data_IF_513397611927
#
_entry.id   IF_513397611927
#
_cell.length_a   1.000
_cell.length_b   1.000
_cell.length_c   1.000
_cell.angle_alpha   90.00
_cell.angle_beta   90.00
_cell.angle_gamma   90.00
#
_symmetry.space_group_name_H-M   'P 1'
#
loop_
_entity.id
_entity.type
_entity.pdbx_description
1 polymer ?
#
# COMPACT_ATOMS: atom_id res chain seq x y z
N UNK A 1 -10.34 -1.96 -7.12
CA UNK A 1 -11.63 -1.34 -6.88
C UNK A 1 -12.00 -0.44 -6.99
N UNK A 2 -12.85 0.59 -7.44
CA UNK A 2 -13.37 1.95 -6.77
C UNK A 2 -15.03 1.46 -6.85
N UNK A 3 -15.57 2.10 -5.33
CA UNK A 3 -16.72 2.76 -5.34
C UNK A 3 -17.31 4.24 -4.98
N UNK A 4 -18.15 4.16 -5.12
CA UNK A 4 -18.77 5.58 -5.13
C UNK A 4 -20.45 5.62 -3.92
N UNK A 5 -20.47 6.62 -3.49
CA UNK A 5 -21.29 7.14 -2.45
C UNK A 5 -22.50 7.17 -3.09
N UNK A 6 -23.35 5.96 -2.41
CA UNK A 6 -24.86 6.12 -3.11
C UNK A 6 -26.03 6.76 -1.93
N UNK A 7 -26.14 7.81 -2.46
CA UNK A 7 -27.47 8.29 -1.32
C UNK A 7 -28.67 7.72 -1.14
N UNK A 8 -29.05 7.08 -2.17
CA UNK A 8 -30.20 6.52 -1.85
C UNK A 8 -29.99 5.00 -0.85
N UNK A 9 -29.42 4.37 -1.34
CA UNK A 9 -28.93 3.28 -0.45
C UNK A 9 -28.16 3.21 0.88
N UNK A 10 -27.74 4.85 1.30
CA UNK A 10 -26.46 5.11 2.31
C UNK A 10 -25.32 4.29 2.91
N UNK A 11 -25.06 3.99 1.79
CA UNK A 11 -23.67 2.92 1.43
C UNK A 11 -22.63 3.28 0.06
N UNK A 12 -21.65 2.37 0.03
CA UNK A 12 -20.76 2.51 -1.19
C UNK A 12 -20.88 0.91 -1.93
N UNK A 13 -21.35 1.75 -3.61
CA UNK A 13 -21.72 1.07 -4.21
C UNK A 13 -20.15 1.00 -5.05
N UNK A 14 -20.12 -0.59 -5.58
CA UNK A 14 -18.43 -1.12 -6.10
C UNK A 14 -19.04 -0.91 -7.83
N UNK A 15 -18.02 0.36 -8.35
CA UNK A 15 -18.31 0.97 -9.55
C UNK A 15 -17.62 -0.19 -10.66
N UNK A 16 -16.13 -0.51 -9.79
CA UNK A 16 -15.39 -1.01 -10.32
C UNK A 16 -14.75 -2.09 -9.78
N UNK A 17 -14.38 -3.12 -9.85
CA UNK A 17 -13.51 -4.00 -9.55
C UNK A 17 -12.85 -5.12 -10.21
N UNK A 18 -11.23 -5.39 -10.17
CA UNK A 18 -10.53 -5.91 -10.95
C UNK A 18 -10.01 -7.19 -10.28
N UNK A 19 -10.22 -8.37 -9.81
CA UNK A 19 -9.30 -9.29 -8.79
C UNK A 19 -8.28 -9.76 -10.16
N UNK A 20 -7.00 -9.61 -9.51
CA UNK A 20 -5.63 -10.00 -10.28
C UNK A 20 -5.50 -11.15 -10.00
N UNK A 21 -5.38 -12.42 -10.74
CA UNK A 21 -5.49 -13.76 -10.15
C UNK A 21 -3.93 -13.35 -9.36
N UNK A 22 -3.53 -14.81 -8.77
CA UNK A 22 -2.83 -14.30 -7.26
C UNK A 22 -2.01 -15.96 -7.48
N UNK A 23 -1.01 -16.74 -7.23
CA UNK A 23 -0.36 -18.11 -7.13
C UNK A 23 -0.41 -18.23 -5.92
N UNK A 24 -1.04 -18.33 -5.26
CA UNK A 24 -1.05 -18.45 -3.59
C UNK A 24 0.04 -19.38 -3.38
N UNK A 25 0.24 -20.47 -3.38
CA UNK A 25 1.35 -21.48 -2.96
C UNK A 25 2.89 -20.88 -3.86
N UNK A 26 3.26 -20.58 -4.58
CA UNK A 26 4.63 -19.87 -5.36
C UNK A 26 4.38 -18.41 -4.05
N UNK A 27 3.61 -17.82 -4.27
CA UNK A 27 4.02 -16.44 -2.88
C UNK A 27 4.35 -17.10 -1.75
N UNK A 28 3.63 -18.09 -1.23
CA UNK A 28 3.29 -18.52 0.24
C UNK A 28 4.91 -18.63 0.66
N UNK A 29 5.47 -19.70 -0.65
CA UNK A 29 6.66 -20.18 -0.98
C UNK A 29 7.80 -19.13 -0.89
N UNK A 30 7.82 -18.10 -1.57
CA UNK A 30 8.78 -17.11 -1.97
C UNK A 30 9.00 -16.58 -0.39
N UNK A 31 7.63 -16.45 -0.18
CA UNK A 31 8.18 -15.34 1.37
C UNK A 31 8.32 -15.72 2.56
N UNK A 32 8.10 -17.40 2.71
CA UNK A 32 9.04 -18.56 3.13
C UNK A 32 10.68 -18.35 3.52
N UNK A 33 10.65 -18.69 2.24
CA UNK A 33 11.97 -18.21 1.84
C UNK A 33 12.87 -17.22 1.76
N UNK A 34 12.18 -16.18 1.88
CA UNK A 34 12.28 -14.39 2.51
C UNK A 34 12.54 -14.39 3.75
N UNK A 35 11.72 -14.70 4.61
CA UNK A 35 11.61 -15.53 5.71
C UNK A 35 13.01 -15.71 6.56
N UNK A 36 13.36 -16.50 6.13
CA UNK A 36 14.69 -17.49 6.56
C UNK A 36 15.52 -16.97 6.28
N UNK A 37 15.46 -15.83 4.98
CA UNK A 37 16.94 -15.38 4.55
C UNK A 37 17.33 -14.04 5.40
N UNK A 38 15.94 -13.60 5.77
CA UNK A 38 16.19 -12.73 6.66
C UNK A 38 15.96 -12.40 8.27
N UNK A 39 15.98 -13.89 8.98
CA UNK A 39 15.91 -14.15 10.40
C UNK A 39 14.47 -14.35 11.09
N UNK A 40 13.29 -13.88 10.14
CA UNK A 40 12.21 -13.30 10.41
C UNK A 40 11.20 -14.49 10.99
N UNK A 41 11.86 -15.59 11.58
CA UNK A 41 10.65 -17.36 11.56
C UNK A 41 9.74 -17.21 12.78
N UNK A 42 10.29 -16.20 13.81
CA UNK A 42 9.34 -15.79 14.75
C UNK A 42 7.62 -15.21 14.27
N UNK A 43 6.50 -15.31 13.97
CA UNK A 43 5.23 -14.81 13.78
C UNK A 43 4.57 -15.44 14.50
N UNK A 44 3.22 -14.52 14.41
CA UNK A 44 1.90 -15.25 15.05
C UNK A 44 0.87 -14.97 13.83
N UNK A 45 0.13 -15.77 13.47
CA UNK A 45 -0.85 -16.17 12.24
C UNK A 45 -0.22 -16.17 11.13
N UNK A 46 -0.97 -16.21 10.25
CA UNK A 46 -0.43 -16.58 8.84
C UNK A 46 0.81 -15.92 8.26
N UNK A 47 1.58 -16.86 7.74
CA UNK A 47 2.75 -16.02 7.00
C UNK A 47 2.62 -15.50 6.15
N UNK A 48 1.66 -15.14 5.14
CA UNK A 48 0.92 -13.94 4.12
C UNK A 48 -0.41 -14.16 4.11
N UNK A 49 -0.84 -12.44 3.90
CA UNK A 49 -2.09 -11.83 4.08
C UNK A 49 -2.35 -11.94 2.31
N UNK A 50 -3.71 -13.04 2.23
CA UNK A 50 -4.01 -12.68 0.42
C UNK A 50 -5.90 -11.82 0.31
N UNK A 51 -5.38 -10.89 0.07
CA UNK A 51 -6.32 -9.89 -0.21
C UNK A 51 -7.32 -10.36 -1.21
N UNK A 52 -8.59 -10.34 -1.01
CA UNK A 52 -9.94 -10.25 -2.13
C UNK A 52 -9.50 -9.90 -3.76
N UNK A 53 -8.68 -8.62 -3.66
CA UNK A 53 -8.31 -7.56 -5.14
C UNK A 53 -7.26 -8.38 -5.07
N UNK A 54 -6.17 -9.49 -4.94
CA UNK A 54 -5.04 -9.62 -5.62
C UNK A 54 -4.15 -9.38 -5.04
N UNK A 55 -4.32 -7.88 -4.20
CA UNK A 55 -3.43 -7.50 -2.84
C UNK A 55 -2.66 -9.05 -2.24
N UNK A 56 -1.21 -8.43 -1.74
CA UNK A 56 -0.63 -9.57 -0.93
C UNK A 56 -0.04 -8.80 0.06
N UNK A 57 -0.09 -9.29 1.50
CA UNK A 57 0.95 -8.39 2.63
C UNK A 57 1.51 -9.54 3.06
N UNK A 58 3.06 -9.38 3.28
CA UNK A 58 3.76 -9.97 3.81
C UNK A 58 3.87 -9.58 5.36
N UNK A 59 3.35 -9.85 6.11
CA UNK A 59 3.39 -9.27 7.39
C UNK A 59 4.60 -10.08 8.06
N UNK A 60 5.53 -9.12 8.54
CA UNK A 60 7.05 -9.67 9.28
C UNK A 60 6.52 -10.43 10.52
N UNK A 61 5.62 -9.21 11.49
CA UNK A 61 5.34 -10.13 12.97
C UNK A 61 4.09 -11.00 12.66
N UNK A 62 3.44 -11.65 11.54
CA UNK A 62 2.22 -12.32 11.63
C UNK A 62 0.94 -11.56 11.64
N UNK A 63 0.10 -12.13 10.84
CA UNK A 63 -1.16 -11.43 10.65
C UNK A 63 -1.79 -11.21 12.13
N UNK A 64 -1.61 -12.26 12.95
CA UNK A 64 -2.11 -12.00 14.48
C UNK A 64 -1.04 -11.33 15.51
N UNK A 65 -0.30 -10.62 14.88
CA UNK A 65 0.82 -9.61 15.95
C UNK A 65 -0.12 -9.27 16.52
N UNK A 66 0.16 -8.33 18.27
CA UNK A 66 -0.25 -7.63 18.60
C UNK A 66 0.01 -5.92 17.93
N UNK A 67 -0.51 -5.16 18.44
CA UNK A 67 -0.35 -3.79 17.41
C UNK A 67 0.88 -3.47 18.70
N UNK A 68 0.55 -3.17 19.53
CA UNK A 68 2.14 -2.40 20.62
C UNK A 68 3.49 -3.08 19.46
N UNK A 69 3.34 -3.88 19.96
CA UNK A 69 4.55 -5.21 19.09
C UNK A 69 4.90 -4.66 17.84
N UNK A 70 3.78 -4.47 16.65
CA UNK A 70 3.82 -3.81 15.08
C UNK A 70 4.37 -2.45 15.45
N UNK A 71 3.93 -2.06 16.44
CA UNK A 71 4.11 -0.27 16.25
C UNK A 71 5.66 0.07 16.77
N UNK A 72 5.89 -1.13 17.65
CA UNK A 72 7.68 -0.84 18.15
C UNK A 72 8.52 -1.93 17.15
N UNK A 73 8.25 -2.34 16.25
CA UNK A 73 8.93 -3.03 15.59
C UNK A 73 10.15 -2.00 14.49
N UNK A 74 9.28 -1.51 13.69
CA UNK A 74 9.95 -0.79 12.61
C UNK A 74 9.58 0.78 12.72
N UNK A 75 9.55 1.65 13.71
CA UNK A 75 8.77 2.73 13.58
C UNK A 75 9.38 3.80 12.72
N UNK A 76 10.36 3.57 12.25
CA UNK A 76 11.09 4.36 11.22
C UNK A 76 11.45 4.13 9.77
N UNK A 77 11.16 2.80 9.57
CA UNK A 77 10.69 1.69 8.29
C UNK A 77 12.53 1.23 8.17
N UNK A 78 13.72 1.80 9.14
CA UNK A 78 14.83 1.68 8.79
C UNK A 78 15.28 -0.03 9.02
N UNK A 79 14.49 -0.74 9.60
CA UNK A 79 14.73 -2.47 9.51
C UNK A 79 14.45 -2.85 8.19
N UNK A 80 13.07 -2.49 7.43
CA UNK A 80 12.76 -3.20 6.63
C UNK A 80 13.39 -2.56 5.12
N UNK A 81 13.42 -0.96 4.54
CA UNK A 81 13.57 -0.61 3.50
C UNK A 81 14.83 -1.10 2.86
N UNK A 82 15.93 -1.70 3.69
CA UNK A 82 17.20 -2.04 3.46
C UNK A 82 16.58 -3.38 2.61
N UNK A 83 15.62 -4.18 3.27
CA UNK A 83 15.29 -5.45 2.78
C UNK A 83 13.95 -5.33 1.12
N UNK A 84 13.82 -4.10 1.36
CA UNK A 84 12.36 -3.86 -0.17
C UNK A 84 13.45 -4.26 -1.48
N UNK A 85 14.46 -3.83 -1.82
CA UNK A 85 15.12 -4.44 -3.33
C UNK A 85 15.00 -6.23 -3.09
N UNK A 86 15.23 -6.79 -2.25
CA UNK A 86 15.15 -8.37 -2.26
C UNK A 86 13.93 -8.95 -2.27
N UNK A 87 12.69 -7.97 -1.64
CA UNK A 87 11.56 -8.51 -1.48
C UNK A 87 11.25 -8.22 -2.67
N UNK A 88 11.40 -6.87 -3.69
CA UNK A 88 11.01 -6.99 -4.77
C UNK A 88 11.59 -7.87 -6.10
N UNK A 89 12.39 -8.59 -5.93
CA UNK A 89 13.11 -8.93 -6.57
C UNK A 89 12.78 -10.22 -6.75
N UNK A 90 12.81 -10.85 -5.67
CA UNK A 90 11.91 -12.30 -5.58
C UNK A 90 10.27 -12.11 -5.93
N UNK A 91 9.40 -10.81 -6.17
CA UNK A 91 8.23 -11.03 -6.58
C UNK A 91 7.87 -9.87 -7.88
N UNK A 92 8.76 -9.84 -8.51
CA UNK A 92 8.17 -9.11 -10.01
C UNK A 92 6.92 -8.93 -10.73
N UNK A 93 6.46 -9.76 -10.24
CA UNK A 93 5.16 -9.49 -11.33
C UNK A 93 4.23 -8.63 -10.08
N UNK A 94 4.70 -8.26 -8.89
CA UNK A 94 4.61 -6.90 -7.88
C UNK A 94 5.04 -5.90 -7.95
N UNK A 95 4.42 -4.66 -7.44
CA UNK A 95 4.79 -3.47 -6.76
C UNK A 95 5.00 -3.73 -5.25
N UNK A 96 6.34 -3.34 -4.98
CA UNK A 96 6.20 -4.03 -3.55
C UNK A 96 6.51 -2.86 -2.16
N UNK A 97 5.97 -1.98 -1.33
CA UNK A 97 6.28 -1.53 -1.02
C UNK A 97 6.44 -1.25 0.54
N UNK A 98 6.55 -0.65 1.42
CA UNK A 98 7.16 -0.84 2.58
C UNK A 98 6.16 -0.91 3.42
N UNK A 99 4.66 -1.17 3.73
CA UNK A 99 3.65 -0.77 4.06
C UNK A 99 3.52 -1.04 5.46
N UNK A 100 2.64 -0.03 6.56
CA UNK A 100 2.15 -0.79 7.72
C UNK A 100 3.49 0.02 8.89
N UNK A 101 3.13 -0.84 9.31
CA UNK A 101 4.05 -0.73 10.70
C UNK A 101 5.07 -1.85 10.60
N UNK A 102 4.65 -3.18 10.06
CA UNK A 102 5.45 -4.34 10.53
C UNK A 102 5.67 -5.12 9.09
N UNK A 103 4.94 -4.74 7.92
CA UNK A 103 4.96 -5.21 6.83
C UNK A 103 5.48 -5.13 5.11
N UNK A 104 5.44 -6.07 4.36
CA UNK A 104 5.61 -5.35 3.27
C UNK A 104 4.08 -5.62 2.46
N UNK A 105 3.88 -4.67 1.48
CA UNK A 105 2.28 -4.56 0.78
C UNK A 105 3.10 -4.78 -0.78
N UNK A 106 2.22 -5.71 -1.31
CA UNK A 106 2.42 -6.00 -2.62
C UNK A 106 0.70 -6.04 -3.38
N UNK A 107 0.94 -5.22 -4.55
CA UNK A 107 0.09 -4.67 -5.39
C UNK A 107 0.71 -5.28 -6.81
N UNK A 108 -0.69 -5.89 -7.53
CA UNK A 108 0.14 -6.61 -9.30
C UNK A 108 0.69 -5.72 -9.89
N UNK A 109 1.72 -6.06 -10.60
CA UNK A 109 2.54 -4.93 -11.08
C UNK A 109 1.53 -3.34 -11.77
N UNK A 110 0.83 -4.27 -12.25
CA UNK A 110 -0.27 -2.68 -13.22
C UNK A 110 -1.10 -1.64 -11.84
N UNK A 111 -0.87 -2.15 -11.22
CA UNK A 111 -1.57 -1.01 -10.10
C UNK A 111 -0.78 -0.91 -8.62
N UNK A 112 -0.64 0.82 -9.06
CA UNK A 112 -0.42 1.23 -7.43
C UNK A 112 -1.18 2.63 -7.59
N UNK A 113 -0.92 3.90 -6.24
CA UNK A 113 -1.83 4.47 -6.59
C UNK A 113 -2.09 5.71 -6.98
N UNK A 114 -0.72 5.88 -8.21
CA UNK A 114 -0.43 6.86 -9.34
C UNK A 114 -1.38 6.12 -10.40
N UNK A 115 -0.88 4.88 -10.44
CA UNK A 115 -1.93 4.63 -11.94
C UNK A 115 -3.30 4.25 -11.94
N UNK A 116 -4.08 3.76 -10.61
CA UNK A 116 -5.05 4.23 -9.84
C UNK A 116 -5.99 5.79 -10.29
N UNK A 117 -5.22 6.36 -9.66
CA UNK A 117 -5.80 7.64 -9.84
C UNK A 117 -5.75 8.19 -10.82
N UNK A 118 -4.30 8.45 -12.01
CA UNK A 118 -4.21 8.76 -13.68
C UNK A 118 -5.39 8.26 -14.28
N UNK A 119 -6.02 6.99 -14.07
CA UNK A 119 -6.63 6.44 -14.50
C UNK A 119 -8.56 7.10 -14.16
N UNK A 120 -8.85 7.39 -13.18
CA UNK A 120 -9.63 7.64 -12.07
C UNK A 120 -10.05 9.36 -13.00
N UNK A 121 -8.68 9.95 -13.22
CA UNK A 121 -8.96 11.32 -13.59
C UNK A 121 -9.12 11.60 -15.42
N UNK A 122 -8.11 10.41 -15.78
CA UNK A 122 -9.25 10.04 -17.46
C UNK A 122 -10.57 9.47 -17.68
N UNK A 123 -11.01 8.90 -17.00
CA UNK A 123 -12.46 8.15 -17.12
C UNK A 123 -13.46 9.49 -16.62
N UNK A 124 -13.18 10.45 -15.88
CA UNK A 124 -13.74 11.29 -14.98
C UNK A 124 -13.45 13.06 -16.19
N UNK A 125 -12.28 12.85 -16.73
CA UNK A 125 -12.03 13.87 -17.27
C UNK A 125 -11.56 15.11 -16.52
N UNK A 126 -10.85 14.80 -15.56
CA UNK A 126 -10.42 15.55 -15.06
C UNK A 126 -8.81 15.52 -15.22
N UNK A 127 -7.81 17.01 -15.37
CA UNK A 127 -6.27 17.01 -16.01
C UNK A 127 -5.44 16.90 -14.04
N UNK A 128 -4.43 16.65 -14.29
CA UNK A 128 -3.47 16.14 -13.05
C UNK A 128 -3.59 17.99 -12.20
N UNK A 129 -3.52 18.72 -13.17
CA UNK A 129 -3.10 19.81 -12.31
C UNK A 129 -4.56 20.60 -11.73
N UNK A 130 -5.80 19.89 -11.61
CA UNK A 130 -6.97 20.08 -10.88
C UNK A 130 -6.77 19.22 -9.77
N UNK A 131 -5.65 18.24 -9.59
CA UNK A 131 -5.80 17.53 -8.80
C UNK A 131 -4.95 17.79 -7.58
N UNK A 132 -5.46 17.07 -6.54
CA UNK A 132 -4.55 17.31 -5.47
C UNK A 132 -4.53 16.04 -4.37
N UNK A 133 -3.42 15.17 -4.55
CA UNK A 133 -2.96 14.43 -3.72
C UNK A 133 -2.99 14.58 -2.42
N UNK A 134 -3.03 14.04 -1.25
CA UNK A 134 -2.63 14.34 0.40
C UNK A 134 -2.32 12.58 0.63
N UNK A 135 -0.70 12.74 1.04
CA UNK A 135 -0.22 11.56 1.64
C UNK A 135 0.48 11.66 2.24
N UNK A 136 0.90 10.54 3.04
CA UNK A 136 1.81 10.66 4.32
C UNK A 136 3.10 9.81 4.19
N UNK A 137 3.38 8.45 3.02
CA UNK A 137 4.24 7.97 2.62
C UNK A 137 4.75 7.78 1.82
N UNK A 138 5.22 8.98 1.54
CA UNK A 138 5.87 9.85 -0.16
C UNK A 138 7.58 8.97 0.13
N UNK A 139 7.83 8.71 1.23
CA UNK A 139 8.90 8.40 0.72
C UNK A 139 9.74 6.86 0.51
N UNK A 140 11.21 7.14 0.15
CA UNK A 140 11.45 5.89 -0.68
C UNK A 140 11.52 4.23 -0.11
N UNK A 141 10.62 3.71 -1.09
CA UNK A 141 9.56 2.65 -1.10
C UNK A 141 8.45 2.77 -0.14
N UNK A 142 7.35 3.81 0.03
CA UNK A 142 6.18 4.07 0.43
C UNK A 142 5.45 3.58 -0.65
N UNK A 143 4.46 3.59 -0.02
CA UNK A 143 3.39 3.58 -1.26
C UNK A 143 2.41 4.66 -2.29
N UNK A 144 2.97 5.99 -1.53
CA UNK A 144 2.61 7.24 -2.16
C UNK A 144 3.42 7.81 -3.20
N UNK A 145 5.23 7.21 -3.22
CA UNK A 145 6.29 7.50 -3.54
C UNK A 145 5.91 7.68 -5.42
N UNK A 146 4.86 6.74 -5.83
CA UNK A 146 4.69 7.28 -7.44
C UNK A 146 4.08 7.86 -7.56
N UNK A 147 3.07 8.47 -6.41
CA UNK A 147 2.32 10.23 -6.82
C UNK A 147 3.23 11.07 -6.55
N UNK A 148 3.87 11.14 -5.60
CA UNK A 148 4.71 12.12 -5.33
C UNK A 148 6.00 12.46 -6.41
N UNK A 149 6.42 11.42 -7.35
CA UNK A 149 7.30 11.69 -7.89
C UNK A 149 6.71 12.09 -9.68
N UNK A 150 5.15 12.04 -9.58
CA UNK A 150 4.11 12.45 -10.85
C UNK A 150 4.56 13.72 -10.90
N UNK A 151 3.24 14.08 -11.77
CA UNK A 151 3.16 15.75 -12.72
C UNK A 151 1.82 15.97 -11.55
N UNK A 152 1.50 15.52 -10.61
CA UNK A 152 -0.53 15.37 -9.77
C UNK A 152 0.35 16.40 -8.72
N UNK A 153 -0.09 17.30 -8.41
CA UNK A 153 0.19 18.43 -6.98
C UNK A 153 -0.18 17.62 -5.95
N UNK A 154 1.10 17.27 -4.86
CA UNK A 154 0.81 16.58 -3.67
C UNK A 154 1.07 17.34 -2.51
N UNK A 155 0.29 16.95 -2.01
CA UNK A 155 0.00 17.66 -0.20
C UNK A 155 0.78 16.56 0.94
N UNK A 156 2.21 16.80 1.24
CA UNK A 156 3.08 15.81 2.64
C UNK A 156 1.86 16.47 3.92
N UNK A 157 1.62 15.43 4.11
CA UNK A 157 1.23 15.00 5.80
C UNK A 157 1.56 14.26 6.49
N UNK A 158 2.90 14.76 7.49
CA UNK A 158 3.36 13.72 8.51
C UNK A 158 2.85 13.48 10.07
N UNK A 159 1.49 14.40 10.02
CA UNK A 159 1.06 13.97 11.25
C UNK A 159 -0.50 14.36 10.52
N UNK A 160 -1.58 13.52 10.61
CA UNK A 160 -3.12 13.12 10.54
C UNK A 160 -3.87 14.10 10.89
N UNK A 161 -3.10 14.64 12.43
CA UNK A 161 -4.03 15.71 12.96
C UNK A 161 -3.97 17.02 12.90
N UNK A 162 -2.66 17.15 11.76
CA UNK A 162 -2.42 19.08 11.04
C UNK A 162 -2.98 18.68 9.68
N UNK A 163 -3.97 18.13 9.61
CA UNK A 163 -4.56 17.49 8.28
C UNK A 163 -6.22 18.60 8.13
N UNK A 164 -6.86 18.91 8.91
CA UNK A 164 -7.72 19.57 8.86
C UNK A 164 -7.65 21.11 8.62
N UNK A 165 -5.88 21.43 8.96
CA UNK A 165 -5.46 23.10 9.61
C UNK A 165 -5.13 23.08 8.33
N UNK A 166 -4.38 22.05 7.61
CA UNK A 166 -3.71 22.29 6.40
C UNK A 166 -4.63 22.59 5.01
N UNK A 167 -5.72 21.74 5.25
CA UNK A 167 -6.75 21.55 4.45
C UNK A 167 -7.45 22.94 4.27
N UNK A 168 -7.43 23.97 5.07
CA UNK A 168 -8.21 25.51 4.96
C UNK A 168 -7.64 26.45 4.31
N UNK A 169 -6.59 26.09 3.61
CA UNK A 169 -6.20 27.21 2.65
C UNK A 169 -6.25 26.82 1.15
N UNK A 170 -7.02 25.67 1.07
CA UNK A 170 -7.48 24.77 -0.37
C UNK A 170 -9.33 25.06 -0.23
N UNK A 171 -9.62 25.42 0.85
CA UNK A 171 -11.32 25.88 0.88
C UNK A 171 -11.95 27.41 0.93
#
# INVERSE_FOLDING_TARGET
ESAEYDDEKHGLRMVFSRVAPCDRETLEARITALRGQFGFTEFAGDNVEFHASGCVTFPILGTKAKLPDKLAFDPDRARRRPLLPIVQAANPEYNVFVGGTSSFDMTPREYDKYQALDRYCAEHGYAHDEVLFVGDDFGAGGNDEAVYRSDIAFLPITDYRTFPEQMKRFL
#
